data_IF_064847833090
#
_entry.id   IF_064847833090
#
_cell.length_a   1.000
_cell.length_b   1.000
_cell.length_c   1.000
_cell.angle_alpha   90.00
_cell.angle_beta   90.00
_cell.angle_gamma   90.00
#
_symmetry.space_group_name_H-M   'P 1'
#
loop_
_entity.id
_entity.type
_entity.pdbx_description
1 polymer ?
#
# COMPACT_ATOMS: atom_id res chain seq x y z
N UNK A 1 -21.89 -0.62 -2.47
CA UNK A 1 -20.54 -0.93 -2.65
C UNK A 1 -20.38 0.61 -1.79
N UNK A 2 -19.30 0.01 -0.72
CA UNK A 2 -18.94 1.43 -0.01
C UNK A 2 -17.66 2.32 -0.93
N UNK A 3 -17.84 3.42 -0.02
CA UNK A 3 -16.63 4.58 -1.08
C UNK A 3 -15.19 3.95 -0.71
N UNK A 4 -14.55 3.98 -1.65
CA UNK A 4 -13.04 3.88 -1.61
C UNK A 4 -12.30 4.83 -1.91
N UNK A 5 -11.12 5.09 -1.21
CA UNK A 5 -9.77 5.90 -0.88
C UNK A 5 -9.16 5.70 -2.12
N UNK A 6 -9.14 7.03 -3.46
CA UNK A 6 -8.11 6.62 -4.49
C UNK A 6 -7.02 7.73 -3.93
N UNK A 7 -6.05 7.14 -4.64
CA UNK A 7 -4.72 7.89 -4.69
C UNK A 7 -4.06 7.72 -6.01
N UNK A 8 -3.77 8.87 -6.68
CA UNK A 8 -3.09 9.54 -7.68
C UNK A 8 -2.05 9.62 -7.91
N UNK A 9 -1.06 8.64 -7.75
CA UNK A 9 0.36 8.07 -7.75
C UNK A 9 1.40 9.29 -8.48
N UNK A 10 0.83 9.50 -9.41
CA UNK A 10 1.12 10.65 -10.63
C UNK A 10 1.37 11.88 -9.73
N UNK A 11 -0.05 12.36 -9.15
CA UNK A 11 0.34 13.54 -8.45
C UNK A 11 0.93 13.60 -6.77
N UNK A 12 1.04 12.23 -6.14
CA UNK A 12 1.71 12.74 -4.93
C UNK A 12 3.31 12.16 -5.38
N UNK A 13 3.76 13.94 -5.40
CA UNK A 13 5.45 13.97 -5.95
C UNK A 13 5.75 13.67 -4.30
N UNK A 14 6.95 13.47 -4.56
CA UNK A 14 7.66 12.34 -3.42
C UNK A 14 8.35 13.50 -2.40
N UNK A 15 7.79 13.92 -1.86
CA UNK A 15 8.22 15.37 -1.35
C UNK A 15 7.14 15.59 -0.20
N UNK A 16 7.01 14.80 0.80
CA UNK A 16 5.96 15.18 1.83
C UNK A 16 5.01 16.69 1.69
N UNK A 17 4.13 15.69 1.06
CA UNK A 17 2.85 17.14 1.16
C UNK A 17 2.38 17.51 2.43
N UNK A 18 3.19 18.36 3.19
CA UNK A 18 3.23 19.10 4.32
C UNK A 18 1.56 19.96 4.54
N UNK A 19 0.82 19.31 4.11
CA UNK A 19 -0.60 19.08 4.48
C UNK A 19 -1.47 18.59 4.30
N UNK A 20 -1.28 17.25 4.03
CA UNK A 20 -2.26 16.62 4.40
C UNK A 20 -2.63 15.90 5.44
N UNK A 21 -3.71 15.90 6.42
CA UNK A 21 -3.56 15.64 7.57
C UNK A 21 -4.47 14.35 7.97
N UNK A 22 -4.31 13.85 9.24
CA UNK A 22 -4.77 12.51 9.38
C UNK A 22 -5.75 12.40 10.71
N UNK A 23 -7.07 11.92 10.76
CA UNK A 23 -7.91 12.40 11.74
C UNK A 23 -7.45 11.23 12.98
N UNK A 24 -6.79 10.18 12.21
CA UNK A 24 -6.11 9.13 13.40
C UNK A 24 -5.16 9.49 13.69
N UNK A 25 -5.31 10.15 15.56
CA UNK A 25 -3.94 10.77 16.35
C UNK A 25 -3.26 9.97 17.17
N UNK A 26 -3.87 8.48 17.28
CA UNK A 26 -3.67 7.83 18.25
C UNK A 26 -2.00 7.02 18.27
N UNK A 27 -1.98 6.66 17.39
CA UNK A 27 -0.42 5.94 17.47
C UNK A 27 0.93 6.76 17.19
N UNK A 28 1.76 6.82 18.06
CA UNK A 28 2.96 7.70 17.79
C UNK A 28 4.01 7.95 16.90
N UNK A 29 3.50 6.37 16.16
CA UNK A 29 4.45 6.05 14.99
C UNK A 29 3.71 6.14 13.59
N UNK A 30 2.18 6.84 13.70
CA UNK A 30 1.57 7.39 12.57
C UNK A 30 1.69 8.43 12.52
N UNK A 31 2.13 8.52 10.80
CA UNK A 31 2.57 9.75 10.00
C UNK A 31 1.50 10.24 9.23
N UNK A 32 0.16 9.74 9.52
CA UNK A 32 -1.04 9.91 8.72
C UNK A 32 -0.76 9.41 6.99
N UNK A 33 -1.07 10.21 6.28
CA UNK A 33 -1.02 9.99 4.79
C UNK A 33 0.30 9.46 4.10
N UNK A 34 1.63 9.75 5.17
CA UNK A 34 2.66 9.44 4.52
C UNK A 34 3.38 7.99 4.92
N UNK A 35 2.67 7.55 6.08
CA UNK A 35 3.03 6.31 6.42
C UNK A 35 1.77 5.53 5.50
N UNK A 36 0.54 6.00 5.12
CA UNK A 36 -0.23 5.43 4.01
C UNK A 36 0.47 4.73 2.16
N UNK A 37 1.39 5.84 2.01
CA UNK A 37 1.84 6.26 1.04
C UNK A 37 3.01 5.02 0.55
N UNK A 38 3.57 5.05 2.19
CA UNK A 38 4.75 4.15 1.71
C UNK A 38 4.25 2.78 1.86
N UNK A 39 3.01 2.38 2.31
CA UNK A 39 2.46 1.08 2.89
C UNK A 39 2.05 0.58 1.63
N UNK A 40 0.90 1.50 0.62
CA UNK A 40 0.71 1.62 -0.72
C UNK A 40 1.81 1.60 -1.59
N UNK A 41 2.66 2.11 -1.72
CA UNK A 41 4.42 1.45 -2.46
C UNK A 41 4.66 0.08 -2.67
N UNK A 42 5.12 0.09 -1.11
CA UNK A 42 5.17 -1.05 -0.74
C UNK A 42 3.86 -2.94 -1.50
N UNK A 43 3.16 -2.39 -1.26
CA UNK A 43 2.17 -3.41 -1.23
C UNK A 43 1.87 -3.51 -2.50
N UNK A 44 2.35 -2.69 -3.70
CA UNK A 44 2.20 -2.37 -5.29
C UNK A 44 2.82 -3.57 -6.02
N UNK A 45 4.64 -3.61 -5.34
CA UNK A 45 5.41 -4.59 -5.59
C UNK A 45 5.17 -5.72 -4.75
N UNK A 46 4.99 -5.81 -3.53
CA UNK A 46 4.84 -6.84 -2.64
C UNK A 46 3.98 -8.29 -3.64
N UNK A 47 2.70 -7.85 -3.93
CA UNK A 47 1.81 -8.32 -4.63
C UNK A 47 2.22 -8.94 -5.82
N UNK A 48 3.26 -8.60 -6.48
CA UNK A 48 3.92 -9.42 -7.93
C UNK A 48 4.73 -10.34 -7.61
N UNK A 49 4.82 -10.36 -6.03
CA UNK A 49 5.87 -11.06 -5.82
C UNK A 49 5.60 -12.68 -5.47
N UNK A 50 4.92 -13.68 -6.12
CA UNK A 50 4.28 -15.01 -6.21
C UNK A 50 5.48 -16.04 -5.16
N UNK A 51 7.02 -15.92 -4.90
CA UNK A 51 7.70 -16.72 -4.79
C UNK A 51 7.65 -16.51 -2.82
N UNK A 52 7.56 -15.47 -2.73
CA UNK A 52 7.53 -14.75 -1.36
C UNK A 52 8.62 -15.40 -0.43
N UNK A 53 10.16 -15.12 -0.92
CA UNK A 53 10.94 -15.73 -0.21
C UNK A 53 11.97 -15.13 0.97
N UNK A 54 10.73 -13.78 1.21
CA UNK A 54 10.74 -13.57 2.68
C UNK A 54 9.99 -14.15 3.82
N UNK A 55 8.88 -14.76 3.06
CA UNK A 55 8.07 -15.65 4.06
C UNK A 55 8.66 -16.78 4.07
N UNK A 56 9.58 -17.70 3.48
CA UNK A 56 10.18 -18.78 3.53
C UNK A 56 11.69 -18.90 4.33
N UNK A 57 12.02 -17.26 4.39
CA UNK A 57 13.48 -17.05 5.05
C UNK A 57 12.75 -16.83 6.45
N UNK A 58 11.86 -16.33 7.07
CA UNK A 58 11.31 -15.81 8.16
C UNK A 58 11.28 -17.47 9.13
N UNK A 59 12.62 -17.16 10.40
CA UNK A 59 13.05 -18.69 11.04
C UNK A 59 11.78 -18.32 11.85
N UNK A 60 10.94 -17.61 12.35
CA UNK A 60 9.91 -17.17 13.32
C UNK A 60 8.43 -17.57 12.41
N UNK A 61 8.31 -17.88 11.54
CA UNK A 61 6.82 -18.09 10.60
C UNK A 61 6.12 -16.91 11.00
N UNK A 62 6.86 -15.58 11.22
CA UNK A 62 5.98 -14.49 11.39
C UNK A 62 5.34 -13.56 10.36
N UNK A 63 6.04 -14.34 9.21
CA UNK A 63 5.14 -13.45 7.76
C UNK A 63 4.26 -14.52 6.85
N UNK A 64 3.40 -14.21 6.55
CA UNK A 64 2.39 -14.74 5.42
C UNK A 64 1.83 -14.20 4.80
N UNK A 65 1.43 -14.41 3.55
CA UNK A 65 0.84 -13.75 2.80
C UNK A 65 -0.68 -13.91 2.64
N UNK A 66 -1.36 -13.39 2.42
CA UNK A 66 -2.55 -13.09 2.62
C UNK A 66 -3.48 -13.35 1.05
N UNK A 67 -4.13 -14.33 1.06
CA UNK A 67 -4.72 -14.26 0.03
C UNK A 67 -5.57 -12.77 -0.72
N UNK A 68 -5.77 -12.58 -2.07
CA UNK A 68 -6.23 -11.47 -2.38
C UNK A 68 -7.13 -11.58 -3.24
N UNK A 69 -8.24 -10.72 -3.23
CA UNK A 69 -9.64 -11.11 -3.90
C UNK A 69 -9.17 -11.10 -5.67
N UNK A 70 -7.97 -10.22 -6.16
CA UNK A 70 -7.85 -9.48 -7.42
C UNK A 70 -6.64 -10.38 -8.37
N UNK A 71 -6.57 -12.15 -7.72
CA UNK A 71 -5.55 -12.91 -8.72
C UNK A 71 -4.16 -12.39 -8.41
N UNK A 72 -4.44 -11.85 -7.44
CA UNK A 72 -2.29 -11.38 -7.29
C UNK A 72 -1.94 -12.33 -6.09
N UNK A 73 -0.75 -12.11 -6.07
CA UNK A 73 0.28 -12.80 -4.89
C UNK A 73 0.05 -12.26 -3.50
N UNK A 74 -1.30 -12.00 -3.21
CA UNK A 74 -1.64 -11.40 -1.90
C UNK A 74 -0.87 -10.36 -1.04
N UNK A 75 -1.03 -10.10 -0.29
CA UNK A 75 -0.81 -8.98 0.76
C UNK A 75 0.41 -9.47 1.83
N UNK A 76 1.41 -9.06 2.01
CA UNK A 76 2.84 -9.57 2.59
C UNK A 76 1.97 -9.16 4.55
N UNK A 77 1.33 -10.04 5.35
CA UNK A 77 1.75 -9.63 6.45
C UNK A 77 2.14 -10.20 7.95
N UNK A 78 2.56 -9.75 9.08
CA UNK A 78 3.18 -10.23 10.18
C UNK A 78 2.55 -10.21 11.35
N UNK A 79 3.08 -11.18 11.74
CA UNK A 79 1.96 -11.30 13.40
C UNK A 79 3.30 -10.59 13.97
N UNK A 80 2.91 -9.69 14.86
CA UNK A 80 3.93 -8.83 15.36
C UNK A 80 4.38 -9.97 16.63
N UNK A 81 3.64 -10.42 17.94
CA UNK A 81 4.43 -11.48 18.47
C UNK A 81 5.14 -12.80 18.23
N UNK A 82 5.12 -12.99 17.28
CA UNK A 82 6.16 -13.92 16.45
C UNK A 82 7.85 -13.18 15.98
N UNK A 83 7.27 -12.33 15.54
CA UNK A 83 8.39 -11.26 14.69
C UNK A 83 9.49 -10.71 16.26
N UNK A 84 10.66 -11.40 15.79
CA UNK A 84 11.92 -10.96 16.75
C UNK A 84 12.70 -9.95 15.78
N UNK A 85 12.34 -9.18 15.18
CA UNK A 85 12.86 -8.10 14.47
C UNK A 85 14.69 -8.80 13.32
N UNK A 86 14.37 -10.11 13.37
CA UNK A 86 16.10 -10.70 12.59
C UNK A 86 16.75 -9.82 11.63
N UNK A 87 15.46 -9.00 10.67
CA UNK A 87 15.80 -8.33 9.57
C UNK A 87 16.29 -9.53 8.49
N UNK A 88 16.27 -10.73 8.82
CA UNK A 88 15.86 -11.84 7.67
C UNK A 88 15.54 -11.89 6.43
N UNK A 89 14.14 -11.41 6.61
CA UNK A 89 13.08 -11.39 5.86
C UNK A 89 13.45 -9.66 4.38
N UNK A 90 13.99 -8.75 5.06
CA UNK A 90 14.84 -7.72 4.33
C UNK A 90 15.88 -8.01 3.33
N UNK A 91 16.61 -8.62 3.93
CA UNK A 91 17.89 -9.92 3.20
C UNK A 91 17.26 -10.57 1.88
N UNK A 92 16.16 -11.33 2.17
CA UNK A 92 16.00 -12.15 1.41
C UNK A 92 14.66 -11.89 0.14
N UNK A 93 14.35 -10.27 0.41
CA UNK A 93 13.64 -9.61 -0.49
C UNK A 93 13.99 -9.05 -1.69
N UNK A 94 14.31 -9.83 -3.08
CA UNK A 94 14.75 -9.77 -4.23
C UNK A 94 14.38 -8.30 -4.19
N UNK A 95 13.34 -7.76 -4.00
CA UNK A 95 13.34 -5.98 -4.52
C UNK A 95 13.79 -5.35 -3.48
N UNK A 96 14.42 -5.97 -2.47
CA UNK A 96 15.07 -4.66 -0.96
C UNK A 96 13.63 -4.03 -0.85
N UNK A 97 12.65 -3.85 -0.51
CA UNK A 97 11.67 -3.24 -0.71
C UNK A 97 10.70 -3.89 0.77
N UNK A 98 11.51 -4.22 1.82
CA UNK A 98 11.13 -4.81 3.37
C UNK A 98 11.96 -4.23 4.10
N UNK A 99 11.39 -3.70 4.73
CA UNK A 99 11.35 -2.80 6.07
C UNK A 99 10.71 -2.72 6.80
N UNK A 100 11.01 -3.76 7.92
CA UNK A 100 9.89 -4.03 9.03
C UNK A 100 8.75 -3.57 9.83
N UNK A 101 9.15 -2.26 9.64
CA UNK A 101 8.02 -0.92 10.04
C UNK A 101 7.18 -0.84 8.87
N UNK A 102 7.35 -1.08 7.21
CA UNK A 102 6.31 -1.40 6.63
C UNK A 102 5.84 -2.61 6.16
N UNK A 103 6.08 -3.49 6.90
CA UNK A 103 5.36 -4.96 6.68
C UNK A 103 4.03 -4.30 7.76
N UNK A 104 2.78 -4.43 7.41
CA UNK A 104 1.62 -3.85 8.27
C UNK A 104 1.42 -5.23 9.24
N UNK A 105 0.80 -4.77 10.38
CA UNK A 105 -0.35 -5.90 10.83
C UNK A 105 -1.44 -5.81 10.66
N UNK A 106 -2.13 -6.72 10.98
CA UNK A 106 -3.40 -6.48 10.50
C UNK A 106 -4.37 -5.47 10.68
N UNK A 107 -3.78 -4.73 12.03
CA UNK A 107 -5.04 -3.28 12.59
C UNK A 107 -3.97 -2.16 11.75
N UNK A 108 -3.17 -2.70 11.43
CA UNK A 108 -2.16 -1.10 10.98
C UNK A 108 -2.49 -0.08 9.53
N UNK A 109 -2.81 -1.12 8.92
CA UNK A 109 -3.79 -0.49 7.13
C UNK A 109 -4.61 0.84 7.87
N UNK A 110 -5.03 1.34 6.94
CA UNK A 110 -5.67 2.71 6.78
C UNK A 110 -7.24 1.85 6.94
N UNK A 111 -7.97 2.25 7.87
CA UNK A 111 -9.42 1.86 8.10
C UNK A 111 -10.32 3.03 7.44
N UNK A 112 -9.66 3.92 6.51
CA UNK A 112 -10.31 5.04 5.62
C UNK A 112 -11.54 5.47 6.67
N UNK A 113 -11.03 6.13 7.46
CA UNK A 113 -11.96 6.55 8.83
C UNK A 113 -12.95 5.58 9.20
N UNK A 114 -13.16 4.53 8.93
CA UNK A 114 -14.40 3.85 9.20
C UNK A 114 -15.18 3.85 10.95
N UNK A 115 -16.30 3.98 10.62
CA UNK A 115 -17.09 4.79 12.41
C UNK A 115 -17.06 5.54 12.77
N UNK A 116 -15.52 6.95 12.02
CA UNK A 116 -15.51 8.12 12.39
C UNK A 116 -16.19 9.24 11.67
N UNK A 117 -16.46 8.84 10.32
CA UNK A 117 -17.04 9.48 9.41
C UNK A 117 -18.74 9.67 9.65
N UNK A 118 -19.32 10.79 9.34
CA UNK A 118 -20.80 11.39 9.29
C UNK A 118 -21.42 11.01 7.85
N UNK A 119 -22.42 10.35 7.55
CA UNK A 119 -22.87 10.18 6.27
C UNK A 119 -22.67 11.91 5.24
N UNK A 120 -22.14 11.33 4.34
CA UNK A 120 -21.60 12.38 3.05
C UNK A 120 -20.54 13.15 3.63
N UNK A 121 -19.60 12.94 5.10
CA UNK A 121 -18.09 13.62 4.95
C UNK A 121 -17.31 12.55 4.59
N UNK A 122 -16.16 13.39 4.32
CA UNK A 122 -15.09 13.03 3.61
C UNK A 122 -13.63 13.18 4.57
N UNK A 123 -12.96 11.53 4.43
CA UNK A 123 -11.54 12.03 5.04
C UNK A 123 -11.35 13.22 4.77
N UNK A 124 -10.76 13.58 6.17
CA UNK A 124 -9.86 14.55 6.63
C UNK A 124 -8.42 14.66 5.75
N UNK A 125 -7.91 13.57 5.21
CA UNK A 125 -7.01 13.67 3.80
C UNK A 125 -7.13 13.51 2.62
N UNK A 126 -8.83 13.82 2.74
CA UNK A 126 -9.13 14.84 0.80
C UNK A 126 -9.13 15.65 1.31
N UNK A 127 -10.38 16.49 2.31
CA UNK A 127 -10.08 17.52 2.31
C UNK A 127 -9.24 18.84 2.49
N UNK A 128 -7.80 18.30 2.86
CA UNK A 128 -6.50 18.66 3.53
C UNK A 128 -5.74 18.60 2.04
N UNK A 129 -5.78 17.56 0.95
CA UNK A 129 -5.09 17.79 0.04
C UNK A 129 -5.70 18.76 -1.02
N UNK A 130 -4.58 19.44 -1.04
CA UNK A 130 -4.64 21.08 -1.82
C UNK A 130 -4.12 20.44 -3.63
N UNK A 131 -4.00 19.58 -3.85
CA UNK A 131 -3.27 19.02 -5.44
C UNK A 131 -4.16 18.13 -5.78
N UNK A 132 -5.53 17.67 -5.01
CA UNK A 132 -6.27 16.78 -5.68
C UNK A 132 -5.44 15.15 -6.10
N UNK A 133 -4.92 15.08 -5.47
CA UNK A 133 -4.01 13.24 -5.46
C UNK A 133 -4.45 12.74 -4.45
N UNK A 134 -5.68 13.26 -3.90
CA UNK A 134 -6.50 11.93 -3.08
C UNK A 134 -8.30 12.44 -3.25
N UNK A 135 -8.72 11.30 -3.50
CA UNK A 135 -10.48 11.43 -3.55
C UNK A 135 -11.16 10.50 -2.89
N UNK A 136 -12.18 10.43 -2.82
CA UNK A 136 -13.34 9.49 -1.69
C UNK A 136 -14.67 9.82 -2.50
N UNK A 137 -14.67 8.22 -3.14
CA UNK A 137 -15.64 7.91 -4.05
C UNK A 137 -16.13 6.76 -4.03
N UNK A 138 -17.46 6.40 -4.46
CA UNK A 138 -17.93 5.06 -5.02
C UNK A 138 -17.05 4.58 -6.44
N UNK A 139 -16.43 4.11 -6.78
CA UNK A 139 -15.72 3.62 -7.60
C UNK A 139 -15.65 1.89 -8.39
N UNK A 140 -15.59 1.99 -9.24
CA UNK A 140 -14.92 0.13 -10.09
C UNK A 140 -13.80 0.36 -10.36
N UNK A 141 -13.24 -0.83 -10.14
CA UNK A 141 -11.98 -0.64 -10.32
C UNK A 141 -11.60 -1.58 -12.10
N UNK A 142 -11.13 -0.65 -12.82
CA UNK A 142 -11.00 -0.66 -13.97
C UNK A 142 -9.99 0.13 -14.59
N UNK A 143 -9.30 -0.55 -15.72
CA UNK A 143 -8.11 0.32 -16.81
C UNK A 143 -7.20 0.58 -15.83
N UNK A 144 -6.88 1.78 -15.52
CA UNK A 144 -5.51 2.16 -14.70
C UNK A 144 -5.81 2.35 -12.82
N UNK A 145 -7.03 1.61 -12.70
CA UNK A 145 -6.59 1.72 -10.95
C UNK A 145 -6.66 -0.02 -10.74
N UNK A 146 -6.39 -0.01 -9.65
CA UNK A 146 -6.19 -0.76 -8.59
C UNK A 146 -6.13 -0.78 -7.84
N UNK A 147 -6.40 -2.18 -6.89
CA UNK A 147 -6.80 -2.04 -5.35
C UNK A 147 -6.14 -2.61 -4.61
N UNK A 148 -5.39 -1.85 -4.17
CA UNK A 148 -4.20 -2.02 -2.96
C UNK A 148 -4.71 -3.01 -1.76
N UNK A 149 -5.78 -2.29 -1.61
CA UNK A 149 -6.54 -2.36 0.19
C UNK A 149 -7.72 -2.44 -0.40
N UNK A 150 -8.21 -3.78 0.79
CA UNK A 150 -10.03 -3.85 0.43
C UNK A 150 -10.90 -1.93 0.41
N UNK A 151 -10.48 -0.82 0.63
CA UNK A 151 -10.15 0.36 0.98
C UNK A 151 -10.17 1.33 0.26
N UNK A 152 -8.93 1.11 -0.53
CA UNK A 152 -8.25 2.16 -1.19
C UNK A 152 -7.40 1.42 -2.29
N UNK A 153 -7.97 2.12 -3.50
CA UNK A 153 -7.48 2.05 -4.79
C UNK A 153 -6.55 3.31 -5.23
N UNK A 154 -5.42 2.61 -6.26
CA UNK A 154 -4.44 3.42 -6.54
C UNK A 154 -4.49 3.54 -7.99
N UNK A 155 -4.75 5.17 -8.25
CA UNK A 155 -4.46 5.35 -9.95
C UNK A 155 -3.25 5.48 -10.20
N UNK A 156 -2.68 4.31 -11.13
CA UNK A 156 -1.23 4.46 -11.68
C UNK A 156 -0.97 4.61 -13.52
N UNK A 157 -1.05 6.66 -13.51
CA UNK A 157 -1.37 7.08 -14.37
C UNK A 157 0.11 7.07 -15.44
N UNK A 158 0.24 5.84 -16.46
CA UNK A 158 1.13 6.46 -17.57
C UNK A 158 2.53 6.05 -17.01
N UNK A 159 2.92 5.05 -16.60
CA UNK A 159 4.48 4.68 -16.80
C UNK A 159 4.52 4.13 -15.10
N UNK A 160 4.19 3.26 -14.11
CA UNK A 160 4.80 2.79 -13.19
C UNK A 160 6.39 2.81 -13.05
N UNK A 161 6.82 3.54 -11.70
CA UNK A 161 8.67 3.44 -11.95
C UNK A 161 9.38 2.27 -12.28
N UNK A 162 8.25 1.53 -12.33
CA UNK A 162 8.73 -0.51 -12.45
C UNK A 162 8.83 -0.38 -13.83
N UNK A 163 7.98 -0.37 -14.68
CA UNK A 163 7.51 -0.37 -16.35
C UNK A 163 9.15 -0.33 -17.10
N UNK A 164 9.81 0.63 -16.36
CA UNK A 164 11.65 0.59 -17.36
C UNK A 164 11.81 -1.11 -17.36
N UNK A 165 11.96 -1.55 -16.11
CA UNK A 165 12.31 -3.09 -16.39
C UNK A 165 11.69 -4.12 -16.90
N UNK A 166 10.00 -3.69 -16.83
CA UNK A 166 9.28 -4.24 -17.53
C UNK A 166 9.18 -4.43 -18.97
N UNK A 167 9.64 -3.25 -19.63
CA UNK A 167 9.37 -2.98 -21.43
C UNK A 167 10.83 -3.70 -22.13
N UNK A 168 12.13 -3.33 -21.36
CA UNK A 168 13.33 -4.13 -22.09
C UNK A 168 13.01 -6.07 -22.15
N UNK A 169 12.36 -6.34 -21.50
CA UNK A 169 12.00 -7.74 -21.36
C UNK A 169 11.06 -8.11 -22.28
N UNK A 170 10.03 -7.34 -22.40
CA UNK A 170 8.77 -7.47 -24.07
C UNK A 170 9.78 -7.17 -25.37
N UNK A 171 10.60 -6.51 -24.91
CA UNK A 171 11.31 -5.95 -26.75
C UNK A 171 12.20 -6.97 -26.95
N UNK A 172 12.93 -7.51 -26.28
CA UNK A 172 13.98 -8.91 -25.95
C UNK A 172 12.98 -10.30 -27.07
N UNK A 173 12.08 -10.13 -26.62
CA UNK A 173 11.23 -11.29 -27.53
C UNK A 173 10.59 -11.02 -29.09
N UNK A 174 11.01 -9.90 -29.86
CA UNK A 174 10.92 -9.98 -30.79
C UNK A 174 12.09 -9.98 -31.42
#
# INVERSE_FOLDING_TARGET
MGAKLIIDLAKCTTQGESGVQCSYKHHPENKGFDSLLEMVRFALICRRCEAAPCVNACPQGALEKLPSKNNDAGILKRANMLCTGCGTCAIACPFGTIYTDLVPFPSSVCDVCNGRLKPQEKPLCVDTCNNGSIDYKEVVVEGDLTEVFENIVVKISGGSTWEPFLRDSEKAKR
#
